data_IF_026317168064
#
_entry.id   IF_026317168064
#
_cell.length_a   1.000
_cell.length_b   1.000
_cell.length_c   1.000
_cell.angle_alpha   90.00
_cell.angle_beta   90.00
_cell.angle_gamma   90.00
#
_symmetry.space_group_name_H-M   'P 1'
#
loop_
_entity.id
_entity.type
_entity.pdbx_description
1 polymer ?
#
# COMPACT_ATOMS: atom_id res chain seq x y z
N UNK A 1 16.18 -7.20 -4.17
CA UNK A 1 16.14 -6.12 -3.89
C UNK A 1 15.70 -4.96 -4.76
N UNK A 2 16.63 -4.02 -5.41
CA UNK A 2 15.63 -2.92 -6.11
C UNK A 2 14.24 -3.13 -6.68
N UNK A 3 13.84 -4.24 -7.35
CA UNK A 3 13.30 -5.07 -8.93
C UNK A 3 12.00 -4.93 -8.29
N UNK A 4 12.30 -5.81 -6.66
CA UNK A 4 10.99 -5.88 -6.22
C UNK A 4 10.68 -4.30 -5.32
N UNK A 5 11.03 -4.12 -4.82
CA UNK A 5 10.84 -2.40 -4.04
C UNK A 5 9.99 -1.60 -4.76
N UNK A 6 10.74 -1.49 -6.27
CA UNK A 6 10.42 -0.27 -7.21
C UNK A 6 8.95 -1.13 -7.60
N UNK A 7 8.62 -2.25 -8.04
CA UNK A 7 7.03 -3.11 -8.05
C UNK A 7 6.19 -2.04 -7.02
N UNK A 8 6.84 -2.57 -6.02
CA UNK A 8 5.95 -2.61 -4.73
C UNK A 8 5.61 -1.08 -4.62
N UNK A 9 6.56 0.19 -4.92
CA UNK A 9 5.88 1.68 -5.01
C UNK A 9 4.87 1.94 -5.75
N UNK A 10 5.32 1.33 -7.18
CA UNK A 10 4.59 1.17 -8.45
C UNK A 10 2.79 0.98 -8.20
N UNK A 11 2.62 -0.63 -7.41
CA UNK A 11 1.58 -1.14 -7.34
C UNK A 11 1.07 -0.32 -6.22
N UNK A 12 1.61 0.20 -5.15
CA UNK A 12 1.32 0.63 -3.81
C UNK A 12 0.41 1.75 -4.17
N UNK A 13 1.20 3.01 -4.91
CA UNK A 13 1.07 4.15 -5.66
C UNK A 13 -0.37 3.88 -6.30
N UNK A 14 -0.19 3.58 -7.48
CA UNK A 14 -1.42 2.95 -8.42
C UNK A 14 -2.41 2.64 -7.51
N UNK A 15 -2.60 1.65 -6.47
CA UNK A 15 -3.58 0.67 -5.80
C UNK A 15 -3.85 2.11 -5.15
N UNK A 16 -3.36 2.77 -4.04
CA UNK A 16 -4.04 3.79 -3.38
C UNK A 16 -4.37 5.08 -4.14
N UNK A 17 -3.92 5.33 -5.55
CA UNK A 17 -4.57 6.92 -6.53
C UNK A 17 -6.00 6.08 -7.06
N UNK A 18 -6.22 4.94 -7.52
CA UNK A 18 -7.24 4.20 -8.16
C UNK A 18 -8.20 4.22 -6.96
N UNK A 19 -8.06 3.46 -5.53
CA UNK A 19 -8.93 3.74 -4.71
C UNK A 19 -9.51 5.18 -3.86
N UNK A 20 -9.11 5.84 -4.43
CA UNK A 20 -8.63 7.57 -3.84
C UNK A 20 -9.76 8.20 -4.67
N UNK A 21 -9.93 7.87 -6.27
CA UNK A 21 -10.21 8.44 -7.38
C UNK A 21 -11.69 7.74 -7.61
N UNK A 22 -11.63 6.76 -7.46
CA UNK A 22 -13.13 5.72 -7.85
C UNK A 22 -13.46 5.24 -6.55
N UNK A 23 -13.52 5.17 -5.68
CA UNK A 23 -14.13 4.87 -4.30
C UNK A 23 -15.42 4.07 -4.12
N UNK A 24 -16.48 4.65 -4.93
CA UNK A 24 -17.89 4.25 -5.30
C UNK A 24 -17.93 2.85 -5.90
N UNK A 25 -16.87 2.73 -6.89
CA UNK A 25 -16.44 1.98 -7.95
C UNK A 25 -15.56 0.19 -7.27
N UNK A 26 -15.10 1.04 -6.88
CA UNK A 26 -13.97 -0.30 -6.25
C UNK A 26 -14.48 -1.41 -4.92
N UNK A 27 -15.62 0.09 -3.92
CA UNK A 27 -16.48 -0.70 -3.17
C UNK A 27 -17.92 -0.74 -2.58
N UNK A 28 -18.34 -0.73 -3.37
CA UNK A 28 -19.76 -1.09 -4.01
C UNK A 28 -20.73 -2.27 -2.72
N UNK A 29 -21.26 -1.74 -2.31
CA UNK A 29 -21.88 -2.08 -1.03
C UNK A 29 -21.25 -2.39 0.23
N UNK A 30 -19.84 -1.53 0.57
CA UNK A 30 -19.49 -1.49 1.69
C UNK A 30 -19.36 -0.32 2.97
N UNK A 31 -19.42 -0.33 3.55
CA UNK A 31 -20.03 0.93 4.66
C UNK A 31 -19.35 2.04 4.46
N UNK A 32 -19.91 3.44 4.60
CA UNK A 32 -19.14 4.53 5.01
C UNK A 32 -17.87 5.12 5.63
N UNK A 33 -17.99 4.04 6.68
CA UNK A 33 -16.59 4.11 7.76
C UNK A 33 -15.85 3.47 7.17
N UNK A 34 -16.10 2.11 6.75
CA UNK A 34 -14.70 1.27 6.05
C UNK A 34 -14.23 2.29 5.05
N UNK A 35 -15.16 2.86 4.00
CA UNK A 35 -14.43 3.86 2.79
C UNK A 35 -13.66 5.17 2.83
N UNK A 36 -14.14 5.54 4.63
CA UNK A 36 -13.26 6.29 5.26
C UNK A 36 -12.01 6.22 5.95
N UNK A 37 -12.00 5.31 6.23
CA UNK A 37 -10.68 3.99 7.30
C UNK A 37 -9.70 3.99 5.96
N UNK A 38 -10.43 3.47 4.89
CA UNK A 38 -9.51 2.92 3.59
C UNK A 38 -9.07 4.07 3.01
N UNK A 39 -9.91 5.29 3.06
CA UNK A 39 -8.85 6.63 1.98
C UNK A 39 -8.29 7.14 3.19
N UNK A 40 -8.39 7.18 4.32
CA UNK A 40 -7.11 7.46 5.40
C UNK A 40 -6.11 6.86 5.23
N UNK A 41 -6.05 5.15 5.13
CA UNK A 41 -5.20 4.38 5.06
C UNK A 41 -3.89 4.48 3.67
N UNK A 42 -5.15 4.66 2.47
CA UNK A 42 -4.33 5.04 1.26
C UNK A 42 -3.94 6.60 1.14
N UNK A 43 -4.10 7.67 1.92
CA UNK A 43 -3.32 8.97 2.46
C UNK A 43 -2.08 8.48 2.73
N UNK A 44 -2.44 7.98 4.11
CA UNK A 44 -0.93 7.97 4.89
C UNK A 44 -0.06 6.81 3.66
N UNK A 45 -0.56 5.79 2.96
CA UNK A 45 0.31 5.30 2.01
C UNK A 45 1.77 5.82 0.90
N UNK A 46 0.40 7.13 0.37
CA UNK A 46 1.19 8.11 -0.44
C UNK A 46 1.95 9.06 -0.22
N UNK A 47 1.47 9.89 0.86
CA UNK A 47 2.70 10.60 1.71
C UNK A 47 3.33 10.52 2.36
N UNK A 48 3.55 9.00 3.33
CA UNK A 48 4.60 8.87 3.83
C UNK A 48 4.71 7.52 3.63
N UNK A 49 4.49 6.03 3.45
CA UNK A 49 4.57 4.96 3.22
C UNK A 49 5.55 4.76 2.16
N UNK A 50 5.38 5.17 1.06
CA UNK A 50 5.89 5.02 -0.07
C UNK A 50 7.20 5.95 -0.34
N UNK A 51 7.46 7.14 0.04
CA UNK A 51 8.42 7.80 -0.05
C UNK A 51 9.27 7.62 1.22
N UNK A 52 8.79 6.90 1.96
CA UNK A 52 9.83 6.33 2.81
C UNK A 52 10.38 4.94 2.29
N UNK A 53 9.56 4.19 1.37
CA UNK A 53 10.55 3.01 1.06
C UNK A 53 11.11 3.70 -0.29
N UNK A 54 10.92 4.43 -0.65
CA UNK A 54 11.67 5.04 -2.25
C UNK A 54 13.10 5.85 -1.54
N UNK A 55 12.86 6.37 -0.40
CA UNK A 55 13.93 7.32 0.67
C UNK A 55 14.71 6.45 1.24
N UNK A 56 14.13 5.20 2.14
CA UNK A 56 15.06 3.85 2.29
C UNK A 56 15.88 3.39 1.54
N UNK A 57 15.33 3.21 0.14
CA UNK A 57 15.59 2.08 -0.50
C UNK A 57 17.06 2.85 -1.17
N UNK A 58 16.63 4.25 -1.45
CA UNK A 58 17.94 5.04 -1.86
C UNK A 58 19.01 4.86 -1.21
N UNK A 59 18.77 5.33 0.17
CA UNK A 59 20.22 5.25 1.10
C UNK A 59 20.65 4.24 1.96
N UNK A 60 20.08 2.86 1.48
CA UNK A 60 20.31 1.35 1.56
C UNK A 60 21.08 1.44 0.39
N UNK A 61 21.35 1.75 -0.94
CA UNK A 61 22.08 1.47 -1.97
C UNK A 61 23.26 2.36 -1.85
N UNK A 62 23.00 3.27 -1.15
CA UNK A 62 24.36 4.45 -0.18
C UNK A 62 25.21 3.55 0.34
N UNK A 63 24.58 2.22 1.22
CA UNK A 63 25.53 1.61 2.00
C UNK A 63 25.36 1.89 3.60
N UNK A 64 23.86 2.86 3.76
CA UNK A 64 23.46 2.77 4.82
C UNK A 64 22.79 1.76 5.52
N UNK A 65 23.48 0.86 6.65
CA UNK A 65 22.60 0.03 7.64
C UNK A 65 21.92 0.27 8.18
N UNK A 66 21.46 1.57 8.61
CA UNK A 66 20.37 2.21 8.99
C UNK A 66 18.88 2.00 8.23
N UNK A 67 19.04 2.80 7.13
CA UNK A 67 18.27 2.60 6.59
C UNK A 67 18.04 1.13 5.56
N UNK A 68 18.76 0.04 5.80
CA UNK A 68 18.29 -1.23 5.47
C UNK A 68 17.27 -1.52 6.30
N UNK A 69 17.24 -1.37 8.22
CA UNK A 69 16.30 -1.58 8.71
C UNK A 69 14.94 -0.85 8.74
N UNK A 70 14.64 0.23 8.12
CA UNK A 70 13.82 1.02 7.60
C UNK A 70 13.00 0.72 6.36
N UNK A 71 13.88 0.34 6.07
CA UNK A 71 13.59 -0.20 4.45
C UNK A 71 12.94 -1.90 4.66
N UNK A 72 13.53 -2.70 5.54
CA UNK A 72 12.53 -3.74 5.79
C UNK A 72 11.59 -3.69 6.55
N UNK A 73 11.24 -2.81 7.41
CA UNK A 73 9.85 -2.15 8.09
C UNK A 73 8.92 -1.71 7.33
N UNK A 74 9.40 -0.95 6.19
CA UNK A 74 8.31 -0.41 5.02
C UNK A 74 7.85 -1.31 4.25
N UNK A 75 9.17 -2.60 4.38
CA UNK A 75 8.51 -3.43 3.26
C UNK A 75 7.52 -4.49 3.99
N UNK A 76 7.67 -4.67 5.10
CA UNK A 76 6.82 -5.56 6.22
C UNK A 76 5.37 -4.51 6.33
N UNK A 77 5.67 -3.38 6.20
CA UNK A 77 4.31 -2.47 6.00
C UNK A 77 3.30 -2.89 5.16
N UNK A 78 3.78 -2.63 3.62
CA UNK A 78 2.91 -3.00 2.72
C UNK A 78 2.66 -4.32 2.74
N UNK A 79 3.43 -5.50 2.86
CA UNK A 79 3.09 -6.97 3.35
C UNK A 79 1.80 -7.31 4.08
N UNK A 80 2.02 -6.72 5.15
CA UNK A 80 0.63 -6.80 6.11
C UNK A 80 -0.17 -5.90 5.54
N UNK A 81 -0.62 -4.81 5.00
CA UNK A 81 -1.33 -3.69 4.66
C UNK A 81 -2.01 -4.83 3.25
N UNK A 82 -1.39 -5.41 2.15
CA UNK A 82 -2.15 -6.05 1.01
C UNK A 82 -2.70 -7.63 1.63
N UNK A 83 -2.26 -8.02 2.69
CA UNK A 83 -2.37 -9.63 3.33
C UNK A 83 -3.72 -9.27 4.09
N UNK A 84 -3.94 -7.84 5.02
CA UNK A 84 -4.95 -7.81 5.87
C UNK A 84 -6.21 -6.77 4.40
N UNK A 85 -6.12 -6.19 3.10
CA UNK A 85 -6.68 -6.20 2.25
C UNK A 85 -7.66 -7.52 1.76
N UNK A 86 -6.16 -8.53 1.16
CA UNK A 86 -6.99 -9.98 0.77
C UNK A 86 -7.64 -10.19 2.22
N UNK A 87 -7.68 -10.43 3.15
CA UNK A 87 -8.92 -11.10 4.17
C UNK A 87 -10.25 -9.96 4.58
N UNK A 88 -10.12 -8.56 4.82
CA UNK A 88 -10.64 -7.67 4.94
C UNK A 88 -11.59 -7.68 3.64
N UNK A 89 -11.72 -7.28 2.30
CA UNK A 89 -12.20 -7.21 1.22
C UNK A 89 -13.24 -7.73 0.95
N UNK A 90 -14.52 -7.90 1.53
CA UNK A 90 -15.30 -8.69 1.61
C UNK A 90 -14.89 -9.22 -0.14
N UNK A 91 -15.43 -10.26 -0.15
CA UNK A 91 -15.56 -10.87 -1.62
C UNK A 91 -16.80 -10.29 -2.37
N UNK A 92 -15.83 -9.40 -3.98
CA UNK A 92 -16.59 -8.21 -4.21
C UNK A 92 -17.41 -9.22 -5.46
N UNK A 93 -17.65 -8.73 -6.30
CA UNK A 93 -17.90 -9.71 -7.14
C UNK A 93 -17.65 -10.47 -8.66
N UNK A 94 -15.99 -10.06 -8.37
CA UNK A 94 -14.72 -11.16 -8.89
C UNK A 94 -14.42 -12.39 -8.69
N UNK A 95 -15.42 -12.51 -6.75
CA UNK A 95 -15.16 -13.65 -6.22
C UNK A 95 -16.68 -14.38 -6.32
N UNK A 96 -17.35 -13.96 -7.02
CA UNK A 96 -18.25 -15.02 -7.34
C UNK A 96 -18.83 -15.65 -8.09
N UNK A 97 -18.28 -17.22 -8.33
CA UNK A 97 -19.51 -18.32 -9.01
C UNK A 97 -20.92 -18.35 -8.23
#
# INVERSE_FOLDING_TARGET
>A
GLYLSFGVIVLATVASMVTLVFPESVYVGETESFIAQDAGQNLVNLVLAVPLLAFSLYWFHAGSEKARYVWMGTLFYFVYTYLSAVMLFAFNRLFLV
#
